data_IF_713355328543
#
_entry.id   IF_713355328543
#
_cell.length_a   1.000
_cell.length_b   1.000
_cell.length_c   1.000
_cell.angle_alpha   90.00
_cell.angle_beta   90.00
_cell.angle_gamma   90.00
#
_symmetry.space_group_name_H-M   'P 1'
#
loop_
_entity.id
_entity.type
_entity.pdbx_description
1 polymer ?
#
# COMPACT_ATOMS: atom_id res chain seq x y z
N UNK A 1 -34.02 23.37 -23.83
CA UNK A 1 -32.76 22.48 -24.98
C UNK A 1 -31.99 23.50 -23.98
N UNK A 2 -31.33 23.23 -23.04
CA UNK A 2 -30.04 24.70 -22.21
C UNK A 2 -29.20 23.80 -22.74
N UNK A 3 -28.33 24.54 -23.46
CA UNK A 3 -26.66 24.49 -24.01
C UNK A 3 -25.65 24.59 -22.64
N UNK A 4 -25.11 23.54 -22.07
CA UNK A 4 -24.55 23.05 -21.21
C UNK A 4 -23.26 24.02 -21.39
N UNK A 5 -22.28 25.14 -20.52
CA UNK A 5 -21.24 25.23 -20.78
C UNK A 5 -19.70 24.34 -21.35
N UNK A 6 -19.42 24.74 -21.99
CA UNK A 6 -17.98 24.26 -22.65
C UNK A 6 -16.64 23.83 -21.86
N UNK A 7 -16.50 23.19 -21.49
CA UNK A 7 -15.40 22.47 -20.48
C UNK A 7 -14.10 23.31 -21.12
N UNK A 8 -13.29 24.56 -20.30
CA UNK A 8 -12.52 25.24 -21.39
C UNK A 8 -11.20 24.10 -21.26
N UNK A 9 -10.69 24.75 -22.59
CA UNK A 9 -9.00 23.99 -23.00
C UNK A 9 -8.53 24.27 -21.94
N UNK A 10 -7.86 23.05 -21.47
CA UNK A 10 -6.74 22.43 -20.91
C UNK A 10 -5.72 23.23 -21.50
N UNK A 11 -4.99 24.28 -21.41
CA UNK A 11 -3.75 24.69 -21.96
C UNK A 11 -2.53 23.59 -21.06
N UNK A 12 -1.78 23.66 -21.67
CA UNK A 12 -0.48 22.87 -20.89
C UNK A 12 0.10 23.74 -20.46
N UNK A 13 0.80 24.07 -19.33
CA UNK A 13 1.42 24.92 -18.21
C UNK A 13 2.77 24.48 -19.36
N UNK A 14 3.71 25.28 -20.12
CA UNK A 14 4.85 25.31 -20.87
C UNK A 14 5.56 25.86 -19.49
N UNK A 15 6.31 24.80 -19.17
CA UNK A 15 7.30 25.65 -18.64
C UNK A 15 8.80 25.94 -19.22
N UNK A 16 8.77 26.85 -19.58
CA UNK A 16 9.76 28.04 -20.39
C UNK A 16 11.29 27.55 -19.54
N UNK A 17 12.16 26.83 -19.98
CA UNK A 17 13.55 26.10 -19.58
C UNK A 17 14.21 27.31 -20.32
N UNK A 18 14.40 28.45 -20.05
CA UNK A 18 15.45 29.66 -20.45
C UNK A 18 16.20 30.07 -19.44
N UNK A 19 17.62 29.43 -19.14
CA UNK A 19 18.44 30.01 -18.35
C UNK A 19 18.93 31.30 -18.35
N UNK A 20 18.03 32.32 -17.42
CA UNK A 20 18.76 33.60 -17.16
C UNK A 20 20.17 33.99 -16.97
N UNK A 21 20.98 34.38 -18.01
CA UNK A 21 22.15 34.58 -17.97
C UNK A 21 22.05 36.11 -17.36
N UNK A 22 22.40 36.61 -15.81
CA UNK A 22 22.58 37.77 -14.83
C UNK A 22 24.19 38.32 -15.30
N UNK A 23 24.20 39.02 -15.68
CA UNK A 23 25.44 39.76 -15.84
C UNK A 23 26.30 39.78 -14.52
N UNK A 24 27.68 38.99 -14.73
CA UNK A 24 28.39 39.51 -14.05
C UNK A 24 28.63 40.86 -13.30
N UNK A 25 28.10 41.48 -12.64
CA UNK A 25 28.65 42.58 -11.81
C UNK A 25 29.69 42.66 -11.07
N UNK A 26 30.62 43.01 -11.37
CA UNK A 26 32.24 42.91 -10.84
C UNK A 26 32.34 44.41 -9.64
N UNK A 27 31.67 43.99 -8.68
CA UNK A 27 31.57 44.59 -7.51
C UNK A 27 33.41 44.97 -7.04
N UNK A 28 34.30 45.42 -7.47
CA UNK A 28 35.94 45.67 -6.76
C UNK A 28 35.15 45.84 -5.40
N UNK A 29 36.09 44.84 -4.22
CA UNK A 29 36.39 44.83 -3.04
C UNK A 29 37.46 45.78 -2.82
N UNK A 30 37.36 46.97 -2.66
CA UNK A 30 38.56 47.61 -2.12
C UNK A 30 39.52 46.95 -1.55
N UNK A 31 40.81 46.85 -1.90
CA UNK A 31 41.84 46.15 -0.73
C UNK A 31 41.96 47.08 0.16
N UNK A 32 41.83 46.38 1.09
CA UNK A 32 41.73 46.46 2.64
C UNK A 32 43.34 46.56 3.32
N UNK A 33 44.15 46.88 2.77
CA UNK A 33 45.17 46.93 3.43
C UNK A 33 45.14 46.57 5.07
N UNK A 34 45.97 45.24 5.41
CA UNK A 34 45.67 44.95 6.45
C UNK A 34 46.63 45.96 7.73
N UNK A 35 46.09 46.21 8.06
CA UNK A 35 46.78 47.49 9.48
C UNK A 35 47.04 46.07 10.32
N UNK A 36 48.59 46.72 10.52
CA UNK A 36 49.49 45.71 11.70
C UNK A 36 48.47 46.14 12.74
N UNK A 37 47.32 44.99 13.25
CA UNK A 37 47.44 44.89 14.95
C UNK A 37 48.22 44.82 15.32
N UNK A 38 48.65 46.12 16.25
CA UNK A 38 49.33 46.10 17.92
C UNK A 38 49.57 44.94 18.13
N UNK A 39 50.54 44.24 18.51
CA UNK A 39 50.84 42.97 19.25
C UNK A 39 50.19 43.31 20.89
N UNK A 40 49.11 43.41 21.24
CA UNK A 40 48.48 44.25 22.59
C UNK A 40 49.02 42.53 23.18
N UNK A 41 49.86 42.22 23.54
CA UNK A 41 50.49 41.01 24.80
C UNK A 41 50.14 41.77 25.90
N UNK A 42 48.33 41.40 26.34
CA UNK A 42 48.07 41.56 27.31
C UNK A 42 47.20 39.86 27.40
N UNK A 43 47.65 38.75 27.75
CA UNK A 43 46.84 38.04 28.81
C UNK A 43 46.15 38.15 29.49
N UNK A 44 44.56 37.71 29.32
CA UNK A 44 43.79 38.00 29.82
C UNK A 44 43.81 38.06 31.14
N UNK A 45 43.28 39.39 31.64
CA UNK A 45 43.69 39.92 33.61
C UNK A 45 42.91 38.08 34.69
N UNK A 46 43.57 37.97 35.49
CA UNK A 46 43.39 36.78 35.91
C UNK A 46 41.71 36.63 36.31
N UNK A 47 41.16 37.71 36.48
CA UNK A 47 39.82 37.84 36.89
C UNK A 47 38.98 37.37 35.70
N UNK A 48 39.26 37.24 34.74
CA UNK A 48 38.43 37.33 33.06
C UNK A 48 38.60 35.56 32.80
N UNK A 49 39.67 34.84 33.06
CA UNK A 49 39.99 33.62 33.02
C UNK A 49 39.31 32.64 34.28
N UNK A 50 39.28 33.56 35.60
CA UNK A 50 38.07 33.20 36.86
C UNK A 50 36.58 32.72 36.24
N UNK A 51 36.16 33.83 35.99
CA UNK A 51 34.55 33.97 35.08
C UNK A 51 34.23 33.13 33.68
N UNK A 52 35.55 32.62 32.87
CA UNK A 52 35.14 31.54 32.07
C UNK A 52 35.28 30.10 32.42
N UNK A 53 35.87 30.03 33.51
CA UNK A 53 36.28 28.89 34.42
C UNK A 53 34.81 27.99 34.90
N UNK A 54 34.14 29.51 35.32
CA UNK A 54 32.60 29.78 35.97
C UNK A 54 31.61 29.32 34.92
N UNK A 55 31.94 29.86 34.04
CA UNK A 55 30.95 30.20 32.88
C UNK A 55 30.95 28.60 32.22
N UNK A 56 32.31 27.96 31.86
CA UNK A 56 32.19 26.53 31.71
C UNK A 56 31.73 25.61 32.22
N UNK A 57 31.85 25.82 33.67
CA UNK A 57 31.24 24.97 34.86
C UNK A 57 29.58 24.94 34.74
N UNK A 58 29.10 26.27 34.55
CA UNK A 58 27.62 26.41 34.47
C UNK A 58 26.92 25.71 33.26
N UNK A 59 27.61 25.98 31.86
CA UNK A 59 27.41 25.27 30.64
C UNK A 59 27.05 23.97 30.76
N UNK A 60 28.28 23.17 31.48
CA UNK A 60 28.83 21.65 31.93
C UNK A 60 27.28 21.24 32.53
N UNK A 61 27.17 22.06 33.70
CA UNK A 61 25.90 21.65 34.28
C UNK A 61 23.95 21.75 33.75
N UNK A 62 24.20 22.84 33.24
CA UNK A 62 23.12 22.86 32.05
C UNK A 62 22.74 22.04 30.97
N UNK A 63 23.95 21.30 30.41
CA UNK A 63 24.08 20.12 29.24
C UNK A 63 23.71 19.14 30.34
N UNK A 64 23.90 18.58 31.68
CA UNK A 64 24.00 17.31 31.97
C UNK A 64 22.29 17.71 32.55
N UNK A 65 21.89 18.55 32.72
CA UNK A 65 20.47 18.67 33.19
C UNK A 65 19.65 18.50 31.86
N UNK A 66 20.10 18.84 30.86
CA UNK A 66 19.20 18.93 29.51
C UNK A 66 18.85 17.47 29.49
N UNK A 67 19.87 16.65 29.40
CA UNK A 67 20.45 15.09 29.06
C UNK A 67 19.47 14.44 30.16
N UNK A 68 19.79 14.53 31.43
CA UNK A 68 18.48 13.98 32.13
C UNK A 68 16.90 13.95 32.13
N UNK A 69 16.74 15.52 31.26
CA UNK A 69 15.40 15.64 31.10
C UNK A 69 15.02 15.09 29.75
N UNK A 70 16.28 14.65 28.82
CA UNK A 70 15.52 14.04 27.87
C UNK A 70 15.45 12.71 27.67
N UNK A 71 16.02 11.53 28.91
CA UNK A 71 16.31 10.48 29.53
C UNK A 71 14.61 10.42 29.90
N UNK A 72 14.43 11.44 30.90
CA UNK A 72 13.06 11.02 31.23
C UNK A 72 11.68 11.12 30.49
N UNK A 73 12.48 12.04 29.28
CA UNK A 73 11.39 12.19 28.51
C UNK A 73 10.61 11.26 27.39
N UNK A 74 12.51 10.87 27.12
CA UNK A 74 11.98 9.09 26.78
C UNK A 74 12.04 7.90 26.94
N UNK A 75 11.58 7.74 28.22
CA UNK A 75 10.91 6.97 29.46
C UNK A 75 9.20 6.96 29.31
N UNK A 76 8.74 8.07 28.91
CA UNK A 76 7.49 8.26 29.14
C UNK A 76 6.79 8.65 27.67
N UNK A 77 6.92 7.54 26.95
CA UNK A 77 5.44 7.19 26.14
C UNK A 77 4.14 6.81 26.87
N UNK A 78 3.68 7.61 26.73
CA UNK A 78 2.47 7.30 26.99
C UNK A 78 1.80 6.40 26.00
N UNK A 79 1.92 5.02 26.67
CA UNK A 79 0.93 3.99 25.98
C UNK A 79 -0.13 4.52 25.26
N UNK A 80 -0.35 4.92 24.18
CA UNK A 80 -1.75 5.18 23.68
C UNK A 80 -2.96 3.99 23.78
N UNK A 81 -3.04 3.50 25.03
CA UNK A 81 -3.55 2.08 25.23
C UNK A 81 -4.41 1.93 23.99
N UNK A 82 -4.19 0.29 23.97
CA UNK A 82 -4.72 0.15 22.34
C UNK A 82 -6.76 0.16 22.22
N UNK A 83 -7.19 0.68 23.70
CA UNK A 83 -8.49 0.48 24.38
C UNK A 83 -8.74 2.35 23.95
N UNK A 84 -7.50 3.44 23.58
CA UNK A 84 -8.44 4.72 23.16
C UNK A 84 -8.48 4.58 21.52
N UNK A 85 -7.38 3.97 21.06
CA UNK A 85 -7.31 4.16 19.54
C UNK A 85 -8.69 3.11 19.31
N UNK A 86 -8.88 1.82 19.88
CA UNK A 86 -10.29 1.51 19.84
C UNK A 86 -12.05 2.00 19.63
N UNK A 87 -11.92 3.03 20.99
CA UNK A 87 -12.92 3.92 21.02
C UNK A 87 -13.01 4.70 20.12
N UNK A 88 -11.82 5.31 19.50
CA UNK A 88 -11.82 6.41 18.84
C UNK A 88 -12.30 5.72 17.37
N UNK A 89 -11.87 4.99 17.10
CA UNK A 89 -12.36 4.05 15.57
C UNK A 89 -13.71 3.54 16.20
N UNK A 90 -14.46 3.04 17.06
CA UNK A 90 -15.41 2.52 17.39
C UNK A 90 -16.42 3.80 17.45
N UNK A 91 -16.25 5.25 17.99
CA UNK A 91 -16.70 6.39 17.89
C UNK A 91 -16.59 6.97 16.65
N UNK A 92 -15.33 6.46 15.37
CA UNK A 92 -15.60 7.30 13.88
C UNK A 92 -16.66 6.56 13.43
N UNK A 93 -16.95 5.03 13.22
CA UNK A 93 -17.58 3.97 13.10
C UNK A 93 -18.71 4.20 13.21
N UNK A 94 -19.30 4.50 14.52
CA UNK A 94 -20.66 4.91 14.95
C UNK A 94 -21.10 6.42 14.18
N UNK A 95 -20.07 7.62 14.44
CA UNK A 95 -20.84 8.75 13.32
C UNK A 95 -20.68 8.34 12.11
N UNK A 96 -19.81 7.55 11.34
CA UNK A 96 -20.65 7.64 10.23
C UNK A 96 -21.86 6.53 9.74
N UNK A 97 -21.70 5.87 10.48
CA UNK A 97 -23.05 4.39 10.52
C UNK A 97 -24.50 5.67 10.63
N UNK A 98 -24.27 6.22 11.70
CA UNK A 98 -25.58 7.32 11.88
C UNK A 98 -26.22 7.91 10.29
N UNK A 99 -25.10 8.58 9.62
CA UNK A 99 -25.63 9.71 8.01
C UNK A 99 -25.86 8.18 7.34
N UNK A 100 -25.09 7.04 7.52
CA UNK A 100 -25.67 5.71 6.39
C UNK A 100 -27.06 5.84 6.63
N UNK A 101 -27.48 5.35 8.08
CA UNK A 101 -29.06 4.86 8.95
C UNK A 101 -29.84 6.11 8.36
N UNK A 102 -29.53 7.47 8.10
CA UNK A 102 -30.18 8.10 7.85
C UNK A 102 -30.56 8.18 6.63
N UNK A 103 -29.31 8.48 5.80
CA UNK A 103 -29.86 7.90 4.19
C UNK A 103 -30.71 6.68 3.71
N UNK A 104 -30.36 5.27 4.35
CA UNK A 104 -31.16 4.72 4.09
C UNK A 104 -32.63 4.72 4.31
N UNK A 105 -33.13 5.39 5.45
CA UNK A 105 -34.34 5.95 6.22
C UNK A 105 -34.63 7.28 5.21
N UNK A 106 -34.10 8.27 4.43
CA UNK A 106 -34.52 8.88 3.45
C UNK A 106 -35.24 8.14 2.31
N UNK A 107 -34.07 7.39 1.67
CA UNK A 107 -34.51 6.64 0.83
C UNK A 107 -35.66 5.53 0.84
N UNK A 108 -36.82 5.67 1.84
CA UNK A 108 -37.77 4.87 1.96
C UNK A 108 -37.83 3.46 2.67
N UNK A 109 -36.46 2.99 3.50
CA UNK A 109 -36.11 1.64 3.83
C UNK A 109 -36.82 1.97 5.46
N UNK A 110 -37.44 0.61 5.77
CA UNK A 110 -37.91 0.24 7.05
C UNK A 110 -36.74 0.14 7.52
N UNK A 111 -36.98 1.19 9.24
CA UNK A 111 -35.91 1.52 10.15
C UNK A 111 -34.98 -0.27 10.99
N UNK A 112 -35.83 -1.45 10.80
CA UNK A 112 -35.11 -2.56 10.82
C UNK A 112 -34.65 -2.99 9.76
N UNK A 113 -34.61 -2.71 8.38
CA UNK A 113 -33.55 -2.91 7.80
C UNK A 113 -32.67 -1.09 7.16
N UNK A 114 -32.67 -0.39 7.61
CA UNK A 114 -31.95 0.54 7.57
C UNK A 114 -30.24 0.76 7.97
N UNK A 115 -30.18 -0.02 8.95
CA UNK A 115 -29.20 -0.51 9.58
C UNK A 115 -28.10 -1.78 8.70
N UNK A 116 -28.23 -2.25 8.01
CA UNK A 116 -28.24 -3.21 6.73
C UNK A 116 -27.22 -2.73 6.31
N UNK A 117 -27.49 -1.15 5.64
CA UNK A 117 -26.65 -0.07 4.66
C UNK A 117 -24.84 0.02 5.45
N UNK A 118 -25.15 0.36 6.77
CA UNK A 118 -23.68 1.00 7.24
C UNK A 118 -23.21 -0.61 7.25
N UNK A 119 -23.41 -1.46 8.01
CA UNK A 119 -23.19 -2.70 8.06
C UNK A 119 -22.40 -3.11 6.74
N UNK A 120 -22.86 -2.99 5.77
CA UNK A 120 -22.36 -3.16 4.08
C UNK A 120 -21.11 -2.56 3.95
N UNK A 121 -21.45 -1.42 4.10
CA UNK A 121 -19.87 -0.63 3.95
C UNK A 121 -19.18 -0.76 4.72
N UNK A 122 -19.11 -0.89 5.40
CA UNK A 122 -17.84 -1.50 7.37
C UNK A 122 -17.75 -2.58 6.44
N UNK A 123 -18.16 -3.75 5.94
CA UNK A 123 -17.76 -4.87 6.05
C UNK A 123 -16.89 -4.69 4.11
N UNK A 124 -17.34 -3.81 3.91
CA UNK A 124 -16.52 -3.60 1.98
C UNK A 124 -15.22 -2.74 2.52
N UNK A 125 -14.98 -2.00 3.41
CA UNK A 125 -13.75 -1.23 3.64
C UNK A 125 -13.07 -1.97 4.77
N UNK A 126 -13.37 -2.51 5.27
CA UNK A 126 -12.90 -3.76 6.37
C UNK A 126 -12.28 -4.84 5.17
N UNK A 127 -12.98 -5.28 4.21
CA UNK A 127 -12.49 -6.15 3.66
C UNK A 127 -10.97 -5.45 2.38
N UNK A 128 -11.66 -4.13 1.76
CA UNK A 128 -10.49 -3.66 1.15
C UNK A 128 -9.22 -3.44 1.96
N UNK A 129 -9.47 -2.87 3.35
CA UNK A 129 -8.40 -3.10 3.68
C UNK A 129 -7.05 -4.11 4.75
N UNK A 130 -7.90 -5.22 4.41
CA UNK A 130 -7.28 -5.93 4.54
C UNK A 130 -6.61 -7.35 3.66
N UNK A 131 -7.05 -6.88 2.80
CA UNK A 131 -6.48 -7.20 1.08
C UNK A 131 -5.55 -6.27 0.91
N UNK A 132 -5.32 -5.06 1.38
CA UNK A 132 -4.32 -3.82 0.63
C UNK A 132 -4.95 -3.91 -0.49
N UNK A 133 -6.27 -3.79 -0.97
CA UNK A 133 -6.69 -3.72 -2.26
C UNK A 133 -8.10 -2.83 -2.28
N UNK A 134 -8.02 -2.08 -3.09
CA UNK A 134 -9.60 -1.15 -3.02
C UNK A 134 -9.70 -0.25 -2.36
N UNK A 135 -8.82 -0.23 -2.03
CA UNK A 135 -8.57 1.07 -0.19
C UNK A 135 -9.60 2.25 -1.11
N UNK A 136 -8.88 3.12 -1.87
CA UNK A 136 -9.51 4.30 -2.29
C UNK A 136 -11.08 3.96 -2.31
N UNK A 137 -11.12 3.30 -3.45
CA UNK A 137 -12.60 3.00 -3.73
C UNK A 137 -13.58 3.16 -2.51
N UNK A 138 -12.94 1.90 -1.96
CA UNK A 138 -13.88 2.19 -0.46
C UNK A 138 -14.19 3.07 0.44
N UNK A 139 -12.80 4.22 0.79
CA UNK A 139 -13.04 5.12 0.82
C UNK A 139 -14.00 6.32 0.63
N UNK A 140 -13.81 6.22 -0.96
CA UNK A 140 -14.58 7.02 -1.71
C UNK A 140 -16.06 7.13 -1.77
N UNK A 141 -16.33 5.15 -1.47
CA UNK A 141 -17.85 5.21 -1.20
C UNK A 141 -18.38 5.83 0.37
N UNK A 142 -17.79 5.45 1.17
CA UNK A 142 -18.15 5.76 2.39
C UNK A 142 -18.38 7.48 2.61
N UNK A 143 -17.68 8.22 1.83
CA UNK A 143 -17.62 9.83 1.80
C UNK A 143 -18.36 10.24 1.14
N UNK A 144 -18.81 9.44 0.20
CA UNK A 144 -19.99 9.84 -0.57
C UNK A 144 -21.58 9.77 -0.47
N UNK A 145 -21.96 8.59 0.59
CA UNK A 145 -22.71 8.24 1.36
C UNK A 145 -22.90 9.62 2.41
N UNK A 146 -22.05 9.58 3.18
CA UNK A 146 -22.06 10.91 4.20
C UNK A 146 -22.25 12.34 3.47
N UNK A 147 -21.68 12.41 1.93
CA UNK A 147 -22.03 14.12 1.53
C UNK A 147 -23.40 13.72 0.45
N UNK A 148 -23.68 12.65 0.31
CA UNK A 148 -25.37 12.54 -0.38
C UNK A 148 -26.04 12.77 1.15
N UNK A 149 -25.79 12.27 2.13
CA UNK A 149 -27.15 12.31 3.07
C UNK A 149 -26.81 13.87 3.30
N UNK A 150 -26.13 14.42 3.98
CA UNK A 150 -25.80 15.69 3.74
C UNK A 150 -26.83 16.71 3.37
N UNK A 151 -26.06 16.28 1.92
CA UNK A 151 -27.08 16.89 0.56
C UNK A 151 -28.49 16.92 0.70
N UNK A 152 -28.61 15.56 1.40
CA UNK A 152 -30.26 15.30 1.17
C UNK A 152 -30.96 15.99 1.67
N UNK A 153 -30.57 15.64 3.04
CA UNK A 153 -30.69 16.72 4.34
C UNK A 153 -31.20 18.07 4.07
N UNK A 154 -30.26 18.66 3.13
CA UNK A 154 -30.56 19.79 3.07
C UNK A 154 -31.60 20.43 2.34
N UNK A 155 -32.24 19.18 1.85
CA UNK A 155 -33.02 19.47 0.41
C UNK A 155 -32.52 19.86 -0.94
N UNK A 156 -31.04 19.78 -0.97
CA UNK A 156 -30.15 20.00 -1.73
C UNK A 156 -30.25 19.06 -3.35
N UNK A 157 -30.22 17.60 -2.80
CA UNK A 157 -30.21 16.65 -3.51
C UNK A 157 -30.99 15.75 -3.36
N UNK A 158 -32.02 14.82 -4.09
CA UNK A 158 -32.97 13.76 -4.28
C UNK A 158 -33.56 13.58 -3.03
N UNK A 159 -34.55 15.19 -2.60
CA UNK A 159 -35.73 14.89 -1.58
C UNK A 159 -36.08 16.26 -2.72
N UNK A 160 -37.84 15.87 -3.02
CA UNK A 160 -38.61 16.74 -3.39
C UNK A 160 -38.45 17.82 -2.10
N UNK A 161 -39.53 19.33 -2.43
CA UNK A 161 -39.64 20.74 -1.66
C UNK A 161 -40.73 19.66 -0.65
N UNK A 162 -41.32 18.63 -0.62
CA UNK A 162 -42.55 17.58 0.25
C UNK A 162 -41.53 16.70 1.29
N UNK A 163 -40.03 16.94 1.21
CA UNK A 163 -39.44 16.13 2.35
C UNK A 163 -39.60 14.41 1.80
N UNK A 164 -40.08 14.18 0.45
CA UNK A 164 -40.20 12.91 -0.67
C UNK A 164 -39.23 12.52 -1.46
N UNK A 165 -38.13 11.40 -1.03
CA UNK A 165 -37.02 10.93 -1.92
C UNK A 165 -37.24 10.89 -3.12
N UNK A 166 -36.55 11.40 -4.13
CA UNK A 166 -36.72 11.32 -5.55
C UNK A 166 -36.21 9.79 -5.78
N UNK A 167 -36.82 9.04 -7.13
CA UNK A 167 -36.95 7.91 -7.34
C UNK A 167 -35.65 7.53 -7.73
N UNK A 168 -34.71 8.42 -8.01
CA UNK A 168 -33.42 7.96 -8.32
C UNK A 168 -32.30 7.87 -7.33
N UNK A 169 -32.97 8.72 -6.04
CA UNK A 169 -31.75 8.43 -4.99
C UNK A 169 -32.01 7.08 -4.37
N UNK A 170 -33.48 6.64 -4.46
CA UNK A 170 -33.70 5.25 -4.02
C UNK A 170 -32.88 4.32 -4.84
N UNK A 171 -33.00 4.48 -6.13
CA UNK A 171 -32.20 3.41 -7.12
C UNK A 171 -30.95 3.52 -6.57
N UNK A 172 -30.27 4.56 -6.38
CA UNK A 172 -28.54 5.15 -6.18
C UNK A 172 -28.32 4.39 -5.16
N UNK A 173 -29.28 4.33 -4.21
CA UNK A 173 -28.97 3.78 -2.28
C UNK A 173 -29.09 2.25 -2.73
N UNK A 174 -30.05 2.16 -2.99
CA UNK A 174 -30.79 0.62 -3.41
C UNK A 174 -29.16 -0.58 -4.06
N UNK A 175 -28.96 0.45 -5.21
CA UNK A 175 -27.69 -0.11 -5.84
C UNK A 175 -26.22 -0.67 -5.43
N UNK A 176 -26.32 0.65 -4.08
CA UNK A 176 -24.67 0.07 -3.17
C UNK A 176 -24.62 -1.64 -2.55
N UNK A 177 -25.75 -1.77 -2.44
CA UNK A 177 -25.63 -3.28 -1.77
C UNK A 177 -25.11 -4.29 -2.84
N UNK A 178 -26.00 -4.45 -4.49
CA UNK A 178 -25.49 -5.20 -5.20
C UNK A 178 -24.00 -4.99 -5.74
N UNK A 179 -23.50 -3.26 -6.12
CA UNK A 179 -21.77 -3.11 -6.11
C UNK A 179 -21.10 -3.74 -5.07
N UNK A 180 -21.42 -3.66 -4.06
CA UNK A 180 -19.98 -3.85 -2.65
C UNK A 180 -20.64 -5.66 -3.17
N UNK A 181 -21.52 -6.62 -3.20
CA UNK A 181 -21.42 -7.83 -3.35
C UNK A 181 -20.48 -8.32 -4.59
N UNK A 182 -21.11 -7.14 -5.68
CA UNK A 182 -20.15 -7.88 -6.92
C UNK A 182 -18.72 -7.29 -6.70
N UNK A 183 -18.26 -6.11 -5.55
CA UNK A 183 -17.10 -6.40 -5.29
C UNK A 183 -16.20 -6.91 -4.51
N UNK A 184 -16.78 -7.51 -3.44
CA UNK A 184 -16.69 -8.64 -2.68
C UNK A 184 -16.16 -9.78 -3.43
N UNK A 185 -17.09 -10.46 -4.31
CA UNK A 185 -17.05 -11.39 -5.43
C UNK A 185 -15.52 -10.66 -6.35
N UNK A 186 -15.50 -9.85 -6.50
CA UNK A 186 -13.80 -9.75 -7.90
C UNK A 186 -13.12 -10.07 -6.56
N UNK A 187 -12.87 -9.31 -5.73
CA UNK A 187 -11.79 -9.36 -5.10
C UNK A 187 -11.68 -10.78 -4.20
N UNK A 188 -12.51 -11.51 -4.17
CA UNK A 188 -12.56 -12.91 -3.26
C UNK A 188 -12.08 -14.33 -4.95
N UNK A 189 -12.26 -14.04 -5.88
CA UNK A 189 -11.83 -14.72 -7.31
C UNK A 189 -10.17 -15.43 -6.79
N UNK A 190 -10.26 -16.37 -6.57
CA UNK A 190 -8.69 -16.92 -6.13
C UNK A 190 -8.20 -16.07 -7.36
N UNK A 191 -6.43 -15.95 -6.96
CA UNK A 191 -5.56 -15.65 -7.36
C UNK A 191 -5.09 -16.79 -8.33
N UNK A 192 -5.56 -17.63 -9.05
CA UNK A 192 -5.39 -18.14 -9.96
C UNK A 192 -4.59 -17.93 -11.28
N UNK A 193 -3.24 -18.51 -11.64
CA UNK A 193 -2.63 -18.51 -12.74
C UNK A 193 -1.89 -17.25 -13.19
N UNK A 194 -1.80 -15.95 -12.47
CA UNK A 194 -0.82 -15.21 -12.87
C UNK A 194 0.53 -15.70 -12.55
N UNK A 195 0.90 -16.86 -12.05
CA UNK A 195 2.43 -17.26 -11.77
C UNK A 195 2.32 -18.52 -13.02
N UNK A 196 1.70 -19.02 -13.82
CA UNK A 196 1.67 -19.67 -14.96
C UNK A 196 1.93 -19.22 -16.28
N UNK A 197 1.64 -17.99 -16.32
CA UNK A 197 2.14 -17.02 -17.86
C UNK A 197 3.52 -16.94 -17.05
N UNK A 198 4.88 -17.07 -16.58
CA UNK A 198 6.07 -16.90 -17.32
C UNK A 198 5.89 -17.61 -18.07
N UNK A 199 6.51 -17.20 -19.57
CA UNK A 199 6.36 -17.88 -20.69
C UNK A 199 7.62 -18.70 -20.09
N UNK A 200 7.19 -20.12 -20.63
CA UNK A 200 7.59 -21.26 -20.91
C UNK A 200 8.81 -20.96 -21.79
N UNK A 201 9.84 -20.66 -21.18
CA UNK A 201 11.37 -20.37 -21.68
C UNK A 201 11.77 -21.57 -22.41
N UNK A 202 11.34 -21.43 -24.47
CA UNK A 202 11.49 -22.66 -25.19
C UNK A 202 12.91 -23.42 -24.62
N UNK A 203 12.58 -24.86 -24.36
CA UNK A 203 13.99 -25.42 -23.86
C UNK A 203 15.04 -25.25 -25.41
N UNK A 204 15.84 -24.45 -24.60
CA UNK A 204 17.12 -24.64 -24.83
C UNK A 204 17.31 -26.05 -25.92
N UNK A 205 17.53 -26.15 -27.16
CA UNK A 205 17.81 -27.51 -28.05
C UNK A 205 19.51 -27.48 -27.50
N UNK A 206 19.65 -28.83 -27.27
CA UNK A 206 21.15 -29.19 -27.06
C UNK A 206 21.87 -28.87 -28.67
N UNK A 207 22.95 -27.95 -27.89
CA UNK A 207 23.84 -27.65 -28.94
C UNK A 207 24.46 -29.06 -29.34
N UNK A 208 23.72 -28.88 -30.72
CA UNK A 208 24.29 -30.37 -31.65
C UNK A 208 26.12 -29.34 -32.73
N UNK A 209 26.97 -29.94 -32.21
CA UNK A 209 28.09 -29.71 -33.12
C UNK A 209 28.09 -29.49 -34.80
N UNK A 210 29.05 -28.41 -34.83
CA UNK A 210 29.36 -29.03 -36.10
C UNK A 210 30.19 -30.23 -36.83
N UNK A 211 29.14 -29.86 -38.12
CA UNK A 211 29.68 -30.34 -39.45
C UNK A 211 28.65 -29.91 -40.56
N UNK A 212 28.82 -28.76 -41.19
CA UNK A 212 30.30 -28.63 -41.52
C UNK A 212 30.43 -30.03 -43.00
N UNK A 213 29.78 -29.85 -44.00
CA UNK A 213 29.69 -29.73 -45.56
C UNK A 213 28.98 -30.66 -46.64
N UNK A 214 28.86 -30.28 -47.84
CA UNK A 214 28.66 -30.25 -48.85
C UNK A 214 27.11 -30.32 -49.34
N UNK A 215 27.04 -29.04 -49.77
CA UNK A 215 26.56 -28.96 -51.67
C UNK A 215 25.22 -29.64 -51.77
N UNK A 216 24.31 -29.71 -52.25
CA UNK A 216 23.87 -29.09 -53.77
C UNK A 216 22.74 -27.91 -53.58
N UNK A 217 22.13 -26.85 -54.38
CA UNK A 217 22.48 -26.33 -55.97
C UNK A 217 20.75 -27.01 -56.47
N UNK A 218 20.01 -25.95 -56.03
CA UNK A 218 18.52 -26.30 -57.44
C UNK A 218 18.16 -24.79 -57.29
N UNK A 219 17.97 -24.28 -58.08
CA UNK A 219 17.56 -23.11 -58.10
C UNK A 219 15.93 -23.49 -58.54
N UNK A 220 14.38 -22.48 -58.79
CA UNK A 220 13.42 -22.00 -59.40
C UNK A 220 12.52 -21.24 -58.30
N UNK A 221 12.17 -19.90 -58.76
CA UNK A 221 11.17 -19.50 -58.25
C UNK A 221 9.87 -19.74 -58.68
N UNK A 222 8.71 -20.02 -58.02
CA UNK A 222 7.94 -20.77 -58.00
C UNK A 222 6.51 -19.66 -57.37
N UNK A 223 6.03 -18.65 -58.11
CA UNK A 223 4.60 -17.84 -57.99
C UNK A 223 3.98 -19.28 -57.76
N UNK A 224 2.95 -18.91 -56.55
CA UNK A 224 1.49 -19.33 -56.79
C UNK A 224 0.53 -18.49 -55.63
N UNK A 225 -0.01 -17.38 -56.17
CA UNK A 225 -1.30 -16.85 -55.63
C UNK A 225 -2.32 -18.06 -55.45
N UNK A 226 -2.88 -17.87 -54.35
CA UNK A 226 -4.23 -18.39 -54.03
C UNK A 226 -5.04 -17.40 -53.18
N UNK A 227 -5.95 -16.23 -54.03
CA UNK A 227 -6.66 -15.78 -53.68
C UNK A 227 -8.39 -17.00 -53.30
N UNK A 228 -9.16 -16.83 -52.06
CA UNK A 228 -9.89 -16.49 -52.07
C UNK A 228 -11.11 -16.46 -50.79
N UNK A 229 -11.62 -15.72 -50.63
CA UNK A 229 -12.66 -15.00 -50.69
C UNK A 229 -13.87 -15.63 -49.73
N UNK A 230 -14.56 -14.72 -49.17
CA UNK A 230 -15.98 -15.16 -48.49
C UNK A 230 -16.63 -16.08 -47.74
N UNK A 231 -17.43 -15.25 -46.76
CA UNK A 231 -19.00 -15.65 -46.39
C UNK A 231 -18.97 -16.94 -45.36
N UNK A 232 -19.39 -16.60 -44.16
CA UNK A 232 -21.13 -16.84 -44.18
C UNK A 232 -21.42 -16.46 -42.90
N UNK A 233 -22.57 -15.38 -42.70
CA UNK A 233 -23.84 -14.80 -41.81
C UNK A 233 -24.57 -15.95 -40.80
N UNK A 234 -24.39 -15.92 -40.13
CA UNK A 234 -26.04 -16.16 -39.59
C UNK A 234 -26.37 -15.80 -38.35
N UNK A 235 -27.34 -14.69 -38.08
CA UNK A 235 -28.49 -14.59 -36.68
C UNK A 235 -28.68 -15.94 -36.59
N UNK A 236 -29.03 -15.24 -34.97
CA UNK A 236 -30.67 -16.04 -34.90
C UNK A 236 -30.86 -15.13 -33.00
N UNK A 237 -31.63 -14.11 -33.17
CA UNK A 237 -32.33 -13.91 -31.50
C UNK A 237 -33.52 -14.54 -31.51
N UNK A 238 -33.79 -15.04 -30.43
CA UNK A 238 -34.92 -15.95 -29.48
C UNK A 238 -35.29 -14.95 -28.29
N UNK A 239 -36.44 -14.20 -28.80
CA UNK A 239 -37.37 -13.72 -27.97
C UNK A 239 -38.66 -14.71 -27.97
N UNK A 240 -39.00 -15.30 -26.93
CA UNK A 240 -40.51 -15.57 -26.59
C UNK A 240 -41.06 -14.61 -25.23
N UNK A 241 -41.75 -13.96 -25.43
CA UNK A 241 -43.02 -13.42 -24.29
C UNK A 241 -43.93 -14.58 -23.38
N UNK A 242 -45.18 -13.71 -23.13
CA UNK A 242 -45.28 -14.01 -22.07
C UNK A 242 -46.72 -14.79 -21.53
N UNK A 243 -46.96 -14.27 -20.33
CA UNK A 243 -48.22 -14.46 -19.66
C UNK A 243 -48.77 -15.16 -18.03
N UNK A 244 -48.96 -14.34 -17.27
CA UNK A 244 -49.87 -14.17 -16.31
C UNK A 244 -50.94 -15.36 -15.69
N UNK A 245 -51.81 -15.14 -14.81
CA UNK A 245 -51.98 -14.93 -13.42
C UNK A 245 -52.48 -15.72 -12.55
N UNK A 246 -52.59 -15.65 -11.20
CA UNK A 246 -53.71 -16.00 -10.10
C UNK A 246 -53.09 -16.25 -8.88
N UNK A 247 -54.45 -15.46 -7.70
CA UNK A 247 -54.58 -15.68 -6.60
C UNK A 247 -54.59 -17.13 -6.14
N UNK A 248 -53.82 -17.39 -4.87
CA UNK A 248 -54.87 -17.91 -4.13
C UNK A 248 -54.44 -17.52 -2.65
N UNK A 249 -55.55 -17.22 -1.65
CA UNK A 249 -55.74 -17.19 -0.12
C UNK A 249 -55.63 -18.79 0.48
N UNK A 250 -54.93 -19.19 1.02
CA UNK A 250 -55.18 -20.18 2.40
C UNK A 250 -54.89 -20.16 3.87
N UNK A 251 -55.28 -19.02 5.00
CA UNK A 251 -54.74 -19.49 6.26
C UNK A 251 -55.17 -21.32 6.77
N UNK A 252 -53.62 -21.49 7.07
CA UNK A 252 -54.29 -22.93 8.69
C UNK A 252 -52.86 -22.89 9.17
N UNK A 253 -52.18 -22.70 10.55
CA UNK A 253 -52.48 -23.55 11.95
C UNK A 253 -51.66 -24.80 11.60
N UNK A 254 -51.27 -24.03 12.86
CA UNK A 254 -50.69 -25.13 13.45
C UNK A 254 -50.04 -26.52 13.28
N UNK A 255 -48.79 -26.56 13.10
CA UNK A 255 -48.27 -28.14 13.39
C UNK A 255 -46.64 -27.99 14.52
N UNK A 256 -47.34 -28.08 14.88
CA UNK A 256 -45.92 -28.13 16.75
C UNK A 256 -45.55 -29.98 16.37
N UNK A 257 -44.45 -29.69 16.14
CA UNK A 257 -44.00 -30.88 15.59
C UNK A 257 -42.54 -31.21 16.86
N UNK A 258 -42.78 -32.02 17.39
CA UNK A 258 -41.45 -32.55 18.09
C UNK A 258 -40.69 -32.90 17.43
N UNK A 259 -39.32 -32.02 17.36
CA UNK A 259 -37.92 -32.48 16.62
C UNK A 259 -37.38 -33.75 17.84
N UNK A 260 -36.96 -34.76 17.76
CA UNK A 260 -36.19 -35.90 18.63
C UNK A 260 -34.43 -35.14 18.77
N UNK A 261 -34.58 -34.98 20.25
CA UNK A 261 -32.88 -34.37 20.73
C UNK A 261 -31.69 -35.27 20.64
N UNK A 262 -31.40 -36.05 19.99
CA UNK A 262 -30.61 -36.76 19.85
C UNK A 262 -29.57 -36.54 18.92
N UNK A 263 -29.78 -35.88 18.04
CA UNK A 263 -29.14 -35.40 16.78
C UNK A 263 -27.68 -34.38 16.85
N UNK A 264 -27.75 -33.61 18.43
CA UNK A 264 -26.82 -32.64 18.61
C UNK A 264 -25.68 -32.53 19.43
N UNK A 265 -25.58 -34.31 19.41
CA UNK A 265 -24.61 -34.87 20.28
C UNK A 265 -22.96 -35.13 19.27
N UNK A 266 -23.51 -35.20 17.98
CA UNK A 266 -22.21 -35.99 17.30
C UNK A 266 -21.54 -34.87 16.25
N UNK A 267 -21.95 -33.79 16.28
CA UNK A 267 -21.33 -32.47 15.65
C UNK A 267 -20.14 -32.03 15.92
N UNK A 268 -20.19 -31.43 17.18
CA UNK A 268 -19.36 -30.92 18.42
C UNK A 268 -17.89 -31.47 18.23
N UNK A 269 -17.47 -32.63 17.77
CA UNK A 269 -16.18 -33.30 17.72
C UNK A 269 -15.13 -32.75 16.38
N UNK A 270 -15.76 -32.78 15.26
CA UNK A 270 -14.88 -32.07 14.05
C UNK A 270 -14.26 -31.12 14.33
N UNK A 271 -15.14 -29.89 14.75
CA UNK A 271 -14.68 -28.73 14.83
C UNK A 271 -13.45 -28.71 15.92
N UNK A 272 -12.89 -28.90 16.88
CA UNK A 272 -11.85 -29.22 17.49
C UNK A 272 -10.29 -29.73 17.07
N UNK A 273 -10.79 -31.06 16.44
CA UNK A 273 -9.97 -31.40 15.68
C UNK A 273 -9.29 -30.60 14.71
N UNK A 274 -10.17 -30.18 13.67
CA UNK A 274 -9.38 -29.58 12.65
C UNK A 274 -8.88 -28.02 13.00
N UNK A 275 -9.87 -27.25 14.32
CA UNK A 275 -8.94 -26.12 14.72
C UNK A 275 -7.44 -26.35 15.47
N UNK A 276 -7.36 -27.21 15.90
CA UNK A 276 -5.82 -28.44 16.34
C UNK A 276 -5.00 -28.47 15.32
N UNK A 277 -5.43 -29.25 14.04
CA UNK A 277 -4.53 -28.80 12.92
C UNK A 277 -4.07 -27.78 12.67
N UNK A 278 -5.07 -26.47 12.32
CA UNK A 278 -5.09 -25.30 11.94
C UNK A 278 -3.49 -24.28 12.74
N UNK A 279 -3.33 -24.88 14.21
CA UNK A 279 -2.97 -23.94 15.54
C UNK A 279 -1.22 -24.89 14.56
N UNK A 280 -1.12 -26.02 14.62
CA UNK A 280 0.08 -26.54 14.54
C UNK A 280 1.06 -26.62 12.95
N UNK A 281 -0.18 -26.35 12.09
CA UNK A 281 0.40 -25.74 10.98
C UNK A 281 1.06 -24.11 10.69
N UNK A 282 0.49 -23.62 11.81
CA UNK A 282 0.67 -21.96 11.96
C UNK A 282 2.12 -22.15 12.94
N UNK A 283 2.26 -22.51 13.75
CA UNK A 283 3.38 -23.07 14.13
C UNK A 283 4.32 -23.48 13.51
N UNK A 284 4.64 -24.69 12.78
CA UNK A 284 5.21 -24.80 11.99
C UNK A 284 5.79 -23.82 10.88
N UNK A 285 4.64 -22.83 10.37
CA UNK A 285 5.20 -22.21 9.59
C UNK A 285 5.76 -21.12 10.22
N UNK A 286 5.77 -21.00 11.26
CA UNK A 286 5.77 -19.65 11.64
C UNK A 286 8.37 -20.22 12.56
N UNK A 287 7.99 -20.89 12.59
CA UNK A 287 9.40 -21.86 13.13
C UNK A 287 10.09 -21.65 11.51
N UNK A 288 9.82 -22.41 10.46
CA UNK A 288 10.39 -21.84 8.79
C UNK A 288 10.58 -21.03 8.84
N UNK A 289 9.72 -19.83 9.04
CA UNK A 289 10.00 -18.34 8.53
C UNK A 289 10.76 -17.60 9.62
N UNK A 290 11.21 -17.94 10.55
CA UNK A 290 12.04 -17.50 11.52
C UNK A 290 13.76 -18.58 11.48
N UNK A 291 14.32 -19.83 11.08
CA UNK A 291 15.22 -20.56 10.24
C UNK A 291 14.92 -19.49 9.15
N UNK A 292 14.88 -19.07 7.75
CA UNK A 292 15.15 -18.51 7.02
C UNK A 292 15.08 -17.08 7.20
N UNK A 293 14.99 -16.71 7.75
CA UNK A 293 15.35 -14.96 8.33
C UNK A 293 16.79 -14.93 9.11
N UNK A 294 17.11 -16.22 9.62
CA UNK A 294 18.22 -16.23 10.61
C UNK A 294 19.70 -16.26 9.10
N UNK A 295 19.02 -17.23 8.57
CA UNK A 295 20.07 -17.82 7.00
C UNK A 295 20.34 -16.75 6.47
N UNK A 296 19.34 -15.67 6.24
CA UNK A 296 19.41 -14.66 5.13
C UNK A 296 20.70 -13.65 5.76
N UNK A 297 20.10 -13.58 7.18
CA UNK A 297 21.28 -12.78 7.74
C UNK A 297 22.44 -13.05 7.76
N UNK A 298 22.83 -14.60 8.50
CA UNK A 298 24.29 -15.17 8.40
C UNK A 298 24.79 -14.83 6.67
N UNK A 299 24.33 -15.49 6.05
CA UNK A 299 24.88 -15.12 4.41
C UNK A 299 25.44 -13.50 3.92
N UNK A 300 23.81 -12.44 4.33
CA UNK A 300 24.29 -11.48 4.31
C UNK A 300 25.41 -10.54 5.19
N UNK A 301 25.70 -11.19 6.11
CA UNK A 301 26.93 -11.27 7.02
C UNK A 301 27.95 -11.45 6.11
N UNK A 302 28.12 -12.82 6.01
CA UNK A 302 29.35 -12.93 5.43
C UNK A 302 29.82 -12.35 4.08
N UNK A 303 29.29 -11.70 3.33
CA UNK A 303 29.07 -10.88 2.61
C UNK A 303 29.85 -9.39 2.52
N UNK A 304 29.70 -8.92 4.29
CA UNK A 304 30.55 -7.91 4.40
C UNK A 304 31.61 -8.25 4.45
N UNK A 305 32.49 -9.66 5.37
CA UNK A 305 33.49 -10.50 5.38
C UNK A 305 34.06 -10.09 3.96
N UNK A 306 33.49 -11.11 2.92
CA UNK A 306 34.16 -11.00 1.34
C UNK A 306 34.43 -9.44 0.47
N UNK A 307 33.42 -8.69 1.07
CA UNK A 307 34.12 -7.33 0.23
C UNK A 307 34.33 -6.40 0.77
N UNK A 308 35.47 -6.73 2.56
CA UNK A 308 35.96 -5.85 3.09
C UNK A 308 35.03 -4.25 3.10
N UNK A 309 33.78 -3.90 2.83
CA UNK A 309 33.19 -2.77 2.61
C UNK A 309 31.70 -2.75 3.07
N UNK A 310 30.95 -2.20 2.76
CA UNK A 310 29.41 -2.06 3.41
C UNK A 310 28.76 -2.47 1.75
N UNK A 311 28.57 -3.70 1.84
CA UNK A 311 27.11 -3.96 0.36
C UNK A 311 26.73 -3.33 0.09
N UNK A 312 26.23 -3.01 -0.98
CA UNK A 312 24.53 -2.71 -1.66
C UNK A 312 23.59 -3.34 -1.70
N UNK A 313 22.54 -2.79 -1.69
CA UNK A 313 21.28 -3.54 -1.22
C UNK A 313 20.60 -4.64 -2.61
N UNK A 314 21.91 -4.60 -3.63
CA UNK A 314 21.52 -4.97 -5.14
C UNK A 314 22.18 -6.33 -4.90
N UNK A 315 23.75 -6.17 -4.47
CA UNK A 315 24.48 -7.51 -4.09
C UNK A 315 23.92 -7.86 -2.65
N UNK A 316 23.32 -7.98 -1.80
CA UNK A 316 22.65 -8.60 -1.23
C UNK A 316 21.28 -9.46 -1.85
N UNK A 317 20.83 -8.90 -2.20
CA UNK A 317 19.60 -9.11 -2.81
C UNK A 317 20.20 -10.62 -4.07
N UNK A 318 21.00 -10.55 -4.82
CA UNK A 318 21.51 -11.50 -5.72
C UNK A 318 22.23 -12.41 -5.42
N UNK A 319 23.16 -12.09 -4.19
CA UNK A 319 23.54 -13.59 -3.37
C UNK A 319 22.52 -14.40 -2.69
N UNK A 320 21.36 -13.28 -2.12
CA UNK A 320 20.68 -14.17 -1.68
C UNK A 320 19.16 -15.17 -2.19
N UNK A 321 19.30 -14.58 -3.42
CA UNK A 321 18.20 -15.01 -4.98
C UNK A 321 19.14 -16.17 -5.47
N UNK A 322 20.60 -16.21 -5.58
CA UNK A 322 21.52 -17.23 -5.98
C UNK A 322 21.40 -18.57 -5.42
N UNK A 323 21.41 -18.37 -3.92
CA UNK A 323 21.37 -19.43 -2.81
C UNK A 323 20.00 -19.71 -2.48
N UNK A 324 18.91 -19.09 -3.45
CA UNK A 324 17.14 -19.29 -3.02
C UNK A 324 16.50 -19.42 -1.64
N UNK A 325 17.68 -18.27 -0.92
CA UNK A 325 16.58 -17.81 0.40
C UNK A 325 15.87 -16.77 0.22
N UNK A 326 16.01 -16.45 -0.83
CA UNK A 326 14.82 -15.41 -1.24
C UNK A 326 14.22 -15.19 -2.80
N UNK A 327 13.21 -14.67 -2.74
CA UNK A 327 12.83 -14.39 -4.11
C UNK A 327 13.38 -13.41 -5.14
N UNK A 328 13.38 -13.84 -6.55
CA UNK A 328 13.89 -12.98 -7.54
C UNK A 328 13.36 -11.30 -7.04
N UNK A 329 11.95 -11.35 -7.20
CA UNK A 329 11.46 -10.07 -6.55
C UNK A 329 11.71 -9.70 -5.31
N UNK A 330 12.82 -9.89 -4.44
CA UNK A 330 12.78 -9.48 -3.33
C UNK A 330 12.59 -7.43 -3.30
N UNK A 331 12.10 -7.21 -3.11
CA UNK A 331 12.06 -5.44 -2.49
C UNK A 331 12.88 -5.15 -1.63
N UNK A 332 13.71 -3.63 -2.24
CA UNK A 332 14.24 -3.02 -1.59
C UNK A 332 14.53 -2.68 0.42
N UNK A 333 13.12 -2.82 0.21
CA UNK A 333 12.93 -2.43 1.99
C UNK A 333 12.91 -3.67 2.79
N UNK A 334 12.85 -4.92 1.71
CA UNK A 334 12.83 -5.91 2.52
C UNK A 334 14.49 -6.52 2.82
N UNK A 335 15.06 -5.99 2.18
CA UNK A 335 17.18 -6.54 1.93
C UNK A 335 17.47 -5.44 2.92
N UNK A 336 17.22 -3.65 3.15
CA UNK A 336 17.18 -2.75 3.85
C UNK A 336 16.91 -3.35 5.27
N UNK A 337 16.00 -3.99 5.61
CA UNK A 337 15.75 -4.57 7.32
C UNK A 337 16.55 -5.63 7.31
N UNK A 338 17.12 -6.12 6.90
CA UNK A 338 18.45 -7.60 6.81
C UNK A 338 19.50 -6.79 7.05
N UNK A 339 19.83 -5.89 6.42
CA UNK A 339 21.06 -5.36 6.74
C UNK A 339 21.20 -4.30 8.12
N UNK A 340 19.98 -3.68 7.90
CA UNK A 340 19.67 -2.83 9.39
C UNK A 340 19.56 -4.10 10.95
N UNK A 341 19.34 -5.03 10.66
CA UNK A 341 19.50 -5.75 11.59
C UNK A 341 20.59 -6.77 11.87
N UNK A 342 21.46 -6.55 11.07
CA UNK A 342 23.39 -6.86 11.00
C UNK A 342 23.99 -5.73 11.07
N UNK A 343 23.57 -4.50 11.17
CA UNK A 343 24.56 -3.41 11.52
C UNK A 343 23.87 -2.71 13.17
N UNK A 344 22.89 -3.46 13.35
CA UNK A 344 22.21 -3.24 14.71
C UNK A 344 22.84 -4.48 16.01
N UNK A 345 23.47 -5.57 15.29
CA UNK A 345 23.90 -6.61 16.30
C UNK A 345 25.26 -6.04 16.13
N UNK A 346 25.92 -5.80 14.90
CA UNK A 346 27.57 -5.65 14.79
C UNK A 346 27.94 -3.94 14.38
N UNK A 347 27.55 -3.65 15.30
CA UNK A 347 27.40 -1.58 14.80
C UNK A 347 29.25 -1.12 14.11
N UNK A 348 30.04 -1.95 13.97
CA UNK A 348 31.14 -1.93 13.99
C UNK A 348 31.24 -2.27 11.88
N UNK A 349 30.04 -3.20 11.62
CA UNK A 349 30.01 -3.18 9.79
C UNK A 349 29.40 -1.87 9.62
N UNK A 350 28.29 -0.89 10.85
CA UNK A 350 27.74 0.35 9.77
C UNK A 350 29.02 1.61 9.77
N UNK A 351 30.25 1.06 9.82
CA UNK A 351 31.52 2.57 10.00
C UNK A 351 32.18 1.77 8.85
N UNK A 352 32.00 0.69 8.25
CA UNK A 352 32.71 0.20 6.76
C UNK A 352 31.89 0.72 5.55
N UNK A 353 30.77 1.76 5.79
CA UNK A 353 30.44 2.07 5.07
C UNK A 353 30.41 3.92 4.41
N UNK A 354 31.04 4.55 5.91
CA UNK A 354 31.35 5.80 6.30
C UNK A 354 32.11 6.67 5.07
N UNK A 355 33.35 5.59 4.72
CA UNK A 355 34.56 5.67 4.18
C UNK A 355 34.11 6.02 2.42
N UNK A 356 33.34 5.66 1.75
CA UNK A 356 33.47 5.36 0.78
C UNK A 356 32.57 6.47 0.22
N UNK A 357 31.57 7.44 1.32
CA UNK A 357 30.91 8.57 0.54
C UNK A 357 31.95 9.45 0.57
N UNK A 358 33.04 10.11 1.37
CA UNK A 358 34.02 10.66 1.66
C UNK A 358 35.13 11.01 0.24
N UNK A 359 35.47 9.53 0.11
CA UNK A 359 36.10 9.30 -1.02
C UNK A 359 35.26 10.02 -2.82
N UNK A 360 34.24 9.59 -2.73
CA UNK A 360 33.72 10.26 -4.07
C UNK A 360 33.51 11.58 -4.13
N UNK A 361 32.84 12.25 -2.93
CA UNK A 361 32.76 13.99 -2.64
C UNK A 361 34.14 14.68 -2.80
N UNK A 362 35.36 13.92 -2.62
CA UNK A 362 36.17 14.68 -3.02
C UNK A 362 37.01 14.88 -4.47
N UNK A 363 36.78 13.58 -4.97
CA UNK A 363 36.98 13.55 -6.44
C UNK A 363 35.70 14.64 -7.26
N UNK A 364 34.78 14.49 -7.44
CA UNK A 364 34.06 15.34 -7.27
C UNK A 364 34.02 17.26 -7.01
N UNK A 365 34.77 17.32 -6.86
CA UNK A 365 35.53 18.49 -6.08
C UNK A 365 36.93 19.08 -6.65
N UNK A 366 37.54 18.22 -7.64
CA UNK A 366 38.81 18.47 -8.62
C UNK A 366 38.41 18.29 -9.93
N UNK A 367 37.61 18.17 -10.24
CA UNK A 367 37.16 18.11 -11.98
C UNK A 367 36.19 19.77 -12.32
#
# INVERSE_FOLDING_TARGET
MTTLPTLGEWHPIQVDDEPSEAPAESVAVPAVVPQPVPAASAGPRPEDAQKIADLEREIRDLRAKAEKSSERKEKTKPGFDGWSLRIALAATIGLTASGEFALAQLAGWAGELAWLLPVAIDVYVVQAFRRHRDVAQALVLMVLANAVYHLASAGLFGVDAKERPEWWLIVGVAAIAPFVMWRIHRMSAPRRERRQQSPERPASVPAERHQEAAQALTDGPGERAHENVDERAHEAPGERSPERPDERRSERESERGERPKSERARRSSGGRRERAQKKTKKSAAVSAGKNLSALRRERARRLYDELGRRPEWTEIRDVLVAEKLADKDVSRPTIQRVRDAIEREEPALAALGTDNVRALTNETKTA
#
